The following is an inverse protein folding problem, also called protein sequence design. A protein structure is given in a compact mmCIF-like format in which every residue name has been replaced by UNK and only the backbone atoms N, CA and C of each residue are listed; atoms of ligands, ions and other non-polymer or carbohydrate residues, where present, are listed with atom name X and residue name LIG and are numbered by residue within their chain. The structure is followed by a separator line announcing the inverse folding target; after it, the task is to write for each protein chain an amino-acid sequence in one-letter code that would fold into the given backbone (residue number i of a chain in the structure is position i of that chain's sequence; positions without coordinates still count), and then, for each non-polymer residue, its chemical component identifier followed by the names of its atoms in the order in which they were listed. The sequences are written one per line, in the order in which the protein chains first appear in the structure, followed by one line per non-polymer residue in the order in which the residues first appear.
data_IF_485194972270
#
_entry.id   IF_485194972270
#
_cell.length_a   1.000
_cell.length_b   1.000
_cell.length_c   1.000
_cell.angle_alpha   90.00
_cell.angle_beta   90.00
_cell.angle_gamma   90.00
#
_symmetry.space_group_name_H-M   'P 1'
#
loop_
_entity.id
_entity.type
_entity.pdbx_description
1 polymer ?
#
# COMPACT_ATOMS: atom_id res chain seq x y z
N UNK A 1 -52.17 39.38 20.32
CA UNK A 1 -50.52 40.13 19.81
C UNK A 1 -49.82 39.23 20.07
N UNK A 2 -49.74 38.95 21.61
CA UNK A 2 -48.71 38.20 23.09
C UNK A 2 -48.61 36.74 21.99
N UNK A 3 -49.28 35.66 22.01
CA UNK A 3 -49.54 34.80 21.10
C UNK A 3 -48.67 34.38 20.04
N UNK A 4 -49.27 35.36 19.06
CA UNK A 4 -48.13 35.04 17.63
C UNK A 4 -47.01 35.40 17.98
N UNK A 5 -46.41 36.49 18.57
CA UNK A 5 -45.10 36.34 18.99
C UNK A 5 -44.15 35.60 19.60
N UNK A 6 -45.04 34.69 21.05
CA UNK A 6 -44.32 33.70 21.13
C UNK A 6 -43.99 32.50 20.47
N UNK A 7 -45.24 32.43 19.16
CA UNK A 7 -45.13 30.94 18.35
C UNK A 7 -43.67 31.34 16.97
N UNK A 8 -43.68 32.58 16.53
CA UNK A 8 -42.39 33.31 15.74
C UNK A 8 -41.21 33.18 16.84
N UNK A 9 -40.72 33.50 18.36
CA UNK A 9 -39.50 32.77 18.76
C UNK A 9 -39.41 31.91 18.79
N UNK A 10 -40.26 30.67 19.41
CA UNK A 10 -40.31 29.41 19.21
C UNK A 10 -39.70 28.75 17.92
N UNK A 11 -40.01 29.55 17.44
CA UNK A 11 -40.19 28.69 15.73
C UNK A 11 -38.27 29.11 15.20
N UNK A 12 -38.00 30.25 15.82
CA UNK A 12 -36.39 30.77 15.70
C UNK A 12 -35.90 30.38 16.27
N UNK A 13 -36.12 29.71 17.82
CA UNK A 13 -35.09 29.08 18.60
C UNK A 13 -34.90 27.66 17.72
N UNK A 14 -36.26 27.05 17.25
CA UNK A 14 -36.14 25.96 16.83
C UNK A 14 -35.10 25.83 15.39
N UNK A 15 -34.84 26.61 14.90
CA UNK A 15 -33.68 27.08 13.63
C UNK A 15 -32.61 27.33 13.93
N UNK A 16 -32.33 27.45 15.51
CA UNK A 16 -31.19 27.89 15.31
C UNK A 16 -30.20 26.70 16.02
N UNK A 17 -31.02 25.33 16.87
CA UNK A 17 -30.50 23.81 16.84
C UNK A 17 -29.93 23.22 15.73
N UNK A 18 -30.71 23.93 14.66
CA UNK A 18 -29.77 22.43 13.06
C UNK A 18 -28.84 23.06 12.95
N UNK A 19 -28.41 24.17 12.92
CA UNK A 19 -26.95 25.09 12.43
C UNK A 19 -26.07 24.37 12.93
N UNK A 20 -25.66 23.83 14.24
CA UNK A 20 -24.79 23.38 15.52
C UNK A 20 -23.81 21.38 14.98
N UNK A 21 -24.38 21.03 13.92
CA UNK A 21 -23.79 19.34 13.88
C UNK A 21 -23.03 19.40 12.42
N UNK A 22 -22.52 20.51 11.97
CA UNK A 22 -21.93 19.94 11.12
C UNK A 22 -20.23 19.92 11.84
N UNK A 23 -19.77 18.96 12.11
CA UNK A 23 -18.71 18.36 11.95
C UNK A 23 -18.10 18.62 11.19
N UNK A 24 -16.86 19.32 11.38
CA UNK A 24 -15.64 19.48 10.40
C UNK A 24 -14.98 18.51 10.17
N UNK A 25 -15.34 17.39 9.23
CA UNK A 25 -14.49 16.55 9.12
C UNK A 25 -13.29 17.36 8.26
N UNK A 26 -11.91 17.08 8.53
CA UNK A 26 -11.01 17.84 7.65
C UNK A 26 -11.17 17.35 6.14
N UNK A 27 -11.48 18.55 5.38
CA UNK A 27 -12.01 18.54 3.91
C UNK A 27 -10.67 17.33 3.48
N UNK A 28 -9.57 16.59 3.75
CA UNK A 28 -8.33 15.79 3.52
C UNK A 28 -8.10 15.25 4.56
N UNK A 29 -9.19 14.25 4.80
CA UNK A 29 -7.97 12.72 6.02
C UNK A 29 -7.26 12.02 5.46
N UNK A 30 -6.06 12.13 5.58
CA UNK A 30 -5.23 10.72 5.30
C UNK A 30 -6.06 9.44 5.91
N UNK A 31 -6.12 8.59 4.81
CA UNK A 31 -6.45 7.16 5.55
C UNK A 31 -6.12 6.35 4.81
N UNK A 32 -4.79 5.60 5.50
CA UNK A 32 -3.89 4.41 5.04
C UNK A 32 -4.13 3.41 5.35
N UNK A 33 -4.36 2.43 4.20
CA UNK A 33 -3.89 1.06 4.24
C UNK A 33 -2.37 0.21 3.94
N UNK A 34 -2.21 -0.39 4.74
CA UNK A 34 -0.77 -0.92 4.35
C UNK A 34 -1.56 -2.37 3.74
N UNK A 35 -0.53 -2.57 2.24
CA UNK A 35 -0.63 -4.14 1.60
C UNK A 35 1.08 -4.77 1.65
N UNK A 36 1.03 -5.57 1.80
CA UNK A 36 2.88 -6.07 2.43
C UNK A 36 2.73 -7.12 0.95
N UNK A 37 3.99 -7.76 0.91
CA UNK A 37 4.58 -8.42 -0.46
C UNK A 37 5.36 -9.66 0.14
N UNK A 38 5.11 -9.84 1.35
CA UNK A 38 5.90 -10.96 2.17
C UNK A 38 4.67 -12.01 2.81
N UNK A 39 5.29 -13.16 3.36
CA UNK A 39 4.97 -13.90 4.25
C UNK A 39 3.57 -14.84 2.98
N UNK A 40 4.21 -15.42 1.88
CA UNK A 40 3.74 -15.94 0.86
C UNK A 40 2.31 -15.12 0.44
N UNK A 41 2.26 -14.25 0.56
CA UNK A 41 0.92 -13.53 -0.27
C UNK A 41 0.62 -13.90 -1.58
N UNK A 42 1.14 -13.91 -2.86
CA UNK A 42 1.81 -13.68 -3.86
C UNK A 42 2.88 -14.62 -4.76
N UNK A 43 3.92 -15.04 -3.64
CA UNK A 43 4.53 -15.91 -4.35
C UNK A 43 4.09 -17.73 -4.81
N UNK A 44 4.32 -17.64 -5.94
CA UNK A 44 4.00 -18.74 -6.65
C UNK A 44 2.62 -18.28 -7.37
N UNK A 45 1.80 -18.05 -6.83
CA UNK A 45 0.14 -17.32 -7.37
C UNK A 45 1.04 -17.00 -9.31
N UNK A 46 -0.01 -17.48 -10.14
CA UNK A 46 -0.14 -16.71 -11.31
C UNK A 46 -0.47 -15.63 -11.38
N UNK A 47 0.32 -14.51 -12.55
CA UNK A 47 0.38 -13.16 -12.44
C UNK A 47 -1.23 -12.56 -12.67
N UNK A 48 -2.72 -13.12 -13.07
CA UNK A 48 -4.20 -13.07 -13.65
C UNK A 48 -4.42 -12.67 -11.72
N UNK A 49 -4.19 -14.09 -11.12
CA UNK A 49 -4.39 -14.34 -9.95
C UNK A 49 -4.16 -13.30 -8.87
N UNK A 50 -2.95 -13.08 -8.72
CA UNK A 50 -2.00 -11.61 -7.94
C UNK A 50 -2.99 -10.15 -8.78
N UNK A 51 -3.23 -10.05 -9.56
CA UNK A 51 -4.14 -8.41 -9.79
C UNK A 51 -5.42 -8.74 -9.75
N UNK A 52 -6.07 -9.99 -9.50
CA UNK A 52 -7.36 -9.91 -9.14
C UNK A 52 -7.87 -9.83 -7.91
N UNK A 53 -6.53 -10.33 -6.90
CA UNK A 53 -6.24 -10.34 -5.60
C UNK A 53 -6.13 -9.47 -5.15
N UNK A 54 -5.06 -8.56 -5.86
CA UNK A 54 -5.15 -6.62 -5.52
C UNK A 54 -6.46 -6.05 -5.72
N UNK A 55 -6.51 -6.03 -7.04
CA UNK A 55 -8.11 -5.53 -7.74
C UNK A 55 -9.27 -5.43 -6.33
N UNK A 56 -9.73 -6.74 -6.16
CA UNK A 56 -10.50 -6.92 -4.71
C UNK A 56 -10.13 -6.37 -3.02
N UNK A 57 -8.84 -6.56 -3.40
CA UNK A 57 -8.23 -5.52 -2.00
C UNK A 57 -8.47 -4.22 -2.01
N UNK A 58 -8.22 -3.56 -3.18
CA UNK A 58 -8.68 -1.97 -3.62
C UNK A 58 -10.09 -1.83 -3.23
N UNK A 59 -10.63 -2.37 -3.91
CA UNK A 59 -12.41 -2.38 -3.78
C UNK A 59 -12.85 -2.47 -2.96
N UNK A 60 -11.96 -3.26 -1.61
CA UNK A 60 -13.00 -3.52 -0.09
C UNK A 60 -12.41 -2.29 0.21
N UNK A 61 -11.06 -1.51 0.53
CA UNK A 61 -9.95 -0.95 1.39
C UNK A 61 -11.57 0.71 0.40
N UNK A 62 -11.35 0.85 -0.35
CA UNK A 62 -12.15 1.75 -1.05
C UNK A 62 -13.34 2.10 -0.47
N UNK A 63 -14.38 1.50 -0.66
CA UNK A 63 -15.71 0.71 0.20
C UNK A 63 -15.92 0.72 1.43
N UNK A 64 -14.51 1.10 2.32
CA UNK A 64 -14.63 1.07 3.97
C UNK A 64 -13.53 2.60 4.27
N UNK A 65 -13.69 3.10 2.58
CA UNK A 65 -13.16 4.88 2.61
C UNK A 65 -11.87 5.17 3.13
N UNK A 66 -11.16 3.88 2.73
CA UNK A 66 -9.83 4.05 2.77
C UNK A 66 -9.13 5.11 1.13
N UNK A 67 -8.32 6.06 1.29
CA UNK A 67 -8.33 7.20 0.31
C UNK A 67 -6.76 6.99 -0.09
N UNK A 68 -5.74 6.19 0.46
CA UNK A 68 -4.32 5.98 0.38
C UNK A 68 -4.22 4.44 0.64
N UNK A 69 -3.18 4.46 -0.80
CA UNK A 69 -2.45 2.43 0.08
C UNK A 69 -0.75 2.62 0.23
N UNK A 70 -0.18 2.06 1.34
CA UNK A 70 1.27 1.99 1.40
C UNK A 70 1.42 0.40 0.93
N UNK A 71 1.76 0.42 -0.15
CA UNK A 71 2.27 -0.74 -1.01
C UNK A 71 3.73 -1.40 -1.09
N UNK A 72 4.22 -2.57 -0.40
CA UNK A 72 5.81 -3.08 0.11
C UNK A 72 6.21 -3.09 -0.99
N UNK A 73 7.05 -2.79 -1.74
CA UNK A 73 7.44 -2.64 -3.09
C UNK A 73 8.84 -3.24 -3.11
N UNK A 74 9.45 -2.98 -1.82
CA UNK A 74 11.21 -3.48 -1.95
C UNK A 74 11.10 -4.48 -0.44
N UNK A 75 11.37 -5.32 -0.06
CA UNK A 75 11.51 -6.10 0.69
C UNK A 75 12.61 -6.38 1.15
N UNK A 76 13.21 -7.41 0.34
CA UNK A 76 15.02 -7.61 0.78
C UNK A 76 15.96 -7.05 -0.21
N UNK A 77 15.85 -6.34 0.22
CA UNK A 77 17.00 -5.23 -1.41
C UNK A 77 16.77 -6.00 -2.70
N UNK A 78 15.27 -6.60 -2.95
CA UNK A 78 14.89 -6.90 -4.23
C UNK A 78 13.75 -5.84 -4.69
N UNK A 79 13.01 -5.99 -5.35
CA UNK A 79 11.85 -5.16 -6.16
C UNK A 79 10.64 -5.85 -7.01
N UNK A 80 9.67 -5.28 -6.71
CA UNK A 80 8.12 -5.79 -7.12
C UNK A 80 7.85 -4.72 -8.10
N UNK A 81 9.07 -4.28 -8.98
CA UNK A 81 9.36 -3.60 -10.07
C UNK A 81 10.76 -3.57 -11.14
N UNK A 82 9.95 -3.13 -12.05
CA UNK A 82 11.69 -3.01 -13.51
C UNK A 82 12.80 -2.42 -12.27
N UNK A 83 13.93 -3.12 -12.04
CA UNK A 83 15.19 -2.16 -11.70
C UNK A 83 16.20 -2.84 -12.36
N UNK A 84 17.60 -1.64 -12.65
CA UNK A 84 18.72 -1.80 -12.71
C UNK A 84 19.65 -2.03 -11.93
N UNK A 85 19.22 -1.75 -11.00
CA UNK A 85 19.88 -2.56 -9.84
C UNK A 85 19.72 -3.23 -8.88
N UNK A 86 18.54 -3.75 -8.51
CA UNK A 86 18.30 -4.92 -7.90
C UNK A 86 17.17 -6.06 -8.67
N UNK A 87 17.34 -6.90 -8.02
CA UNK A 87 17.12 -8.59 -8.65
C UNK A 87 14.95 -8.06 -8.52
N UNK A 88 14.53 -8.87 -9.41
CA UNK A 88 12.84 -8.90 -9.24
C UNK A 88 12.90 -9.79 -7.54
N UNK A 89 12.07 -9.14 -6.71
CA UNK A 89 11.54 -10.00 -5.62
C UNK A 89 11.04 -11.75 -5.66
N UNK A 90 11.60 -12.36 -4.88
CA UNK A 90 11.34 -13.98 -4.47
C UNK A 90 9.73 -13.65 -4.38
N UNK A 91 9.27 -13.32 -3.30
CA UNK A 91 7.79 -12.64 -3.09
C UNK A 91 6.53 -12.78 -3.62
N UNK A 92 7.51 -12.21 -5.47
CA UNK A 92 6.41 -12.25 -6.69
C UNK A 92 6.34 -13.36 -6.98
N UNK A 93 7.82 -14.17 -7.55
CA UNK A 93 7.82 -15.28 -8.60
C UNK A 93 8.45 -16.77 -7.83
N UNK A 94 8.61 -16.34 -6.71
CA UNK A 94 9.21 -17.41 -5.60
C UNK A 94 10.73 -17.53 -5.94
N UNK A 95 11.22 -16.62 -6.63
CA UNK A 95 12.89 -16.77 -7.57
C UNK A 95 13.74 -15.78 -7.42
N UNK A 96 14.32 -14.98 -6.24
CA UNK A 96 14.44 -13.79 -6.60
C UNK A 96 15.74 -13.98 -8.10
N UNK A 97 15.33 -12.48 -8.29
CA UNK A 97 15.78 -12.51 -9.48
C UNK A 97 14.78 -12.96 -11.00
N UNK A 98 13.70 -13.57 -10.67
CA UNK A 98 13.02 -14.19 -12.14
C UNK A 98 12.32 -13.21 -12.33
N UNK A 99 11.78 -13.16 -13.81
CA UNK A 99 11.55 -11.76 -14.35
C UNK A 99 9.63 -12.97 -14.02
N UNK A 100 9.11 -11.88 -13.51
CA UNK A 100 6.90 -12.39 -13.65
C UNK A 100 6.85 -13.09 -15.54
N UNK A 101 5.90 -13.69 -15.44
CA UNK A 101 5.86 -14.33 -16.61
C UNK A 101 4.28 -14.99 -16.61
N UNK A 102 3.39 -14.45 -17.57
CA UNK A 102 3.27 -13.19 -18.12
C UNK A 102 4.11 -12.00 -17.39
N UNK A 103 4.99 -11.31 -17.89
CA UNK A 103 5.84 -9.93 -17.82
C UNK A 103 4.88 -8.56 -17.37
N UNK A 104 4.67 -8.33 -16.00
CA UNK A 104 4.22 -7.21 -15.59
C UNK A 104 4.58 -6.36 -14.90
N UNK A 105 4.64 -5.52 -14.24
CA UNK A 105 5.25 -4.61 -13.21
C UNK A 105 4.37 -4.01 -12.11
N UNK A 106 4.16 -5.40 -10.69
CA UNK A 106 3.29 -4.79 -9.46
C UNK A 106 2.92 -3.64 -9.12
N UNK A 107 4.52 -2.66 -8.94
CA UNK A 107 3.87 -1.40 -8.44
C UNK A 107 3.63 -0.29 -9.67
N UNK A 108 3.35 -0.20 -10.56
CA UNK A 108 2.91 0.56 -11.42
C UNK A 108 1.37 -0.19 -12.04
N UNK A 109 1.02 -1.76 -11.76
CA UNK A 109 0.12 -1.89 -11.57
C UNK A 109 -0.62 -1.24 -10.56
N UNK A 110 -0.32 -1.43 -9.62
CA UNK A 110 -1.16 -0.80 -8.17
C UNK A 110 -1.16 0.81 -8.38
N UNK A 111 -0.43 1.61 -8.69
CA UNK A 111 -0.38 3.54 -8.85
C UNK A 111 -1.48 3.44 -9.83
N UNK A 112 -1.77 2.43 -11.18
CA UNK A 112 -2.69 2.83 -11.93
C UNK A 112 -4.27 2.48 -11.14
N UNK A 113 -4.31 1.22 -10.65
CA UNK A 113 -5.30 0.94 -10.14
C UNK A 113 -5.59 1.86 -8.74
N UNK A 114 -4.93 2.38 -7.99
CA UNK A 114 -4.94 3.06 -7.14
C UNK A 114 -5.26 4.96 -7.91
N UNK A 115 -4.61 5.08 -8.68
CA UNK A 115 -5.17 6.57 -9.23
C UNK A 115 -6.74 6.27 -9.85
N UNK A 116 -6.73 5.19 -11.11
CA UNK A 116 -8.48 4.92 -11.12
C UNK A 116 -9.56 5.07 -10.10
N UNK A 117 -9.15 5.14 -8.92
CA UNK A 117 -10.43 4.80 -7.61
C UNK A 117 -10.04 6.13 -6.81
N UNK A 118 -9.43 7.38 -7.53
CA UNK A 118 -8.60 8.64 -6.99
C UNK A 118 -8.20 8.57 -5.36
N UNK A 119 -7.53 7.14 -5.49
CA UNK A 119 -6.39 7.08 -4.04
C UNK A 119 -5.30 7.18 -4.19
N UNK A 120 -4.57 7.70 -2.99
CA UNK A 120 -2.69 7.82 -3.24
C UNK A 120 -2.52 6.31 -3.40
N UNK A 121 -1.33 6.38 -4.15
CA UNK A 121 -0.32 5.08 -3.76
C UNK A 121 0.89 6.09 -3.14
N UNK A 122 1.32 5.16 -2.00
CA UNK A 122 2.61 5.17 -1.58
C UNK A 122 4.15 4.12 -1.97
N UNK A 123 4.77 4.35 -1.88
CA UNK A 123 5.61 2.92 -1.92
C UNK A 123 6.06 2.81 -0.83
N UNK A 124 6.26 1.32 -0.45
CA UNK A 124 6.89 1.09 1.17
C UNK A 124 8.16 0.42 0.86
N UNK A 125 8.78 0.91 1.38
CA UNK A 125 10.45 0.42 1.27
C UNK A 125 11.15 -0.11 2.57
N UNK A 126 12.05 -1.08 2.67
CA UNK A 126 13.12 -1.62 3.85
C UNK A 126 14.42 -0.83 3.25
N UNK A 127 14.99 -0.35 3.61
CA UNK A 127 16.08 0.42 2.99
C UNK A 127 17.03 -0.78 3.38
N UNK A 128 16.81 -1.11 4.52
CA UNK A 128 18.57 -1.54 5.32
C UNK A 128 18.34 -3.37 5.54
N UNK A 129 17.19 -4.32 4.68
CA UNK A 129 16.84 -5.31 4.73
C UNK A 129 17.49 -5.99 3.92
N UNK A 130 18.28 -6.62 3.63
CA UNK A 130 19.03 -7.47 2.47
C UNK A 130 18.64 -9.06 2.51
N UNK A 131 17.69 -9.27 3.69
CA UNK A 131 17.74 -10.80 3.95
C UNK A 131 16.96 -10.80 4.65
N UNK A 132 16.12 -12.14 4.67
CA UNK A 132 15.11 -12.69 5.92
C UNK A 132 15.56 -14.04 6.08
N UNK A 133 14.72 -14.44 7.49
CA UNK A 133 14.89 -15.63 7.51
C UNK A 133 14.62 -17.03 6.85
N UNK A 134 13.92 -16.91 5.96
CA UNK A 134 13.43 -17.52 5.05
C UNK A 134 13.96 -16.64 3.64
N UNK A 135 15.12 -16.27 3.40
CA UNK A 135 15.88 -16.57 1.82
C UNK A 135 16.72 -17.54 2.04
N UNK A 136 16.96 -18.21 1.03
CA UNK A 136 17.77 -19.72 0.86
C UNK A 136 18.79 -18.89 -0.36
N UNK A 137 18.42 -18.35 -0.91
CA UNK A 137 19.50 -17.95 -2.37
C UNK A 137 19.56 -16.32 -2.94
N UNK A 138 20.36 -15.85 -2.39
CA UNK A 138 20.50 -14.73 -3.22
C UNK A 138 20.48 -14.53 -4.55
N UNK A 139 20.08 -13.54 -5.45
CA UNK A 139 20.32 -13.24 -7.03
C UNK A 139 21.94 -13.22 -6.81
N UNK A 140 22.73 -13.27 -8.07
CA UNK A 140 23.78 -13.20 -8.50
C UNK A 140 24.08 -11.51 -8.55
N UNK A 141 22.54 -10.51 -8.82
CA UNK A 141 22.66 -9.32 -8.61
C UNK A 141 22.52 -8.69 -7.51
N UNK A 142 22.24 -9.52 -6.80
CA UNK A 142 21.60 -8.82 -5.63
C UNK A 142 22.40 -7.80 -4.76
N UNK A 143 22.07 -6.23 -4.54
CA UNK A 143 23.25 -5.71 -3.53
C UNK A 143 24.15 -6.36 -2.78
N UNK A 144 24.20 -7.36 -1.97
CA UNK A 144 25.12 -8.19 -1.09
C UNK A 144 25.66 -8.61 -2.19
N UNK A 145 25.61 -9.38 -2.73
CA UNK A 145 26.56 -10.02 -3.77
C UNK A 145 27.50 -9.37 -4.50
N UNK A 146 27.41 -8.10 -4.95
CA UNK A 146 27.64 -7.11 -5.24
C UNK A 146 28.74 -6.04 -4.75
N UNK A 147 28.27 -5.75 -2.94
CA UNK A 147 29.06 -5.06 -2.47
C UNK A 147 29.03 -5.70 -1.02
N UNK A 148 29.77 -7.13 -0.90
CA UNK A 148 29.12 -7.46 0.47
C UNK A 148 29.87 -6.99 1.76
N UNK A 149 30.50 -5.86 1.13
CA UNK A 149 31.87 -4.60 2.37
C UNK A 149 30.11 -3.78 3.42
N UNK A 150 29.41 -3.09 2.09
CA UNK A 150 28.49 -2.85 2.84
C UNK A 150 27.21 -3.25 3.84
N UNK A 151 27.39 -4.08 3.86
CA UNK A 151 26.63 -4.92 4.85
C UNK A 151 26.66 -5.50 6.19
N UNK A 152 26.24 -5.16 6.64
CA UNK A 152 26.63 -5.40 8.19
C UNK A 152 25.80 -6.73 8.64
N UNK A 153 26.68 -7.61 9.24
CA UNK A 153 26.14 -8.70 9.85
C UNK A 153 25.91 -8.68 11.43
N UNK A 154 24.73 -8.76 11.71
CA UNK A 154 24.18 -9.04 13.19
C UNK A 154 23.87 -10.07 13.82
N UNK A 155 24.00 -10.94 14.35
CA UNK A 155 24.04 -11.53 15.44
C UNK A 155 23.87 -12.61 14.19
N UNK A 156 25.17 -13.69 13.33
CA UNK A 156 24.70 -14.39 12.01
C UNK A 156 23.57 -14.06 11.25
N UNK A 157 22.99 -12.81 10.95
CA UNK A 157 22.00 -12.80 9.61
C UNK A 157 22.91 -10.89 9.18
N UNK A 158 22.53 -11.10 7.74
CA UNK A 158 22.53 -9.87 7.13
C UNK A 158 21.55 -9.11 6.79
#
# INVERSE_FOLDING_TARGET
MRAKTILLLLIALLFTSVVSAQTRYPKREFRGAWIQCVNGQFQGMPTEKIQRLLINQLNSLQGAGINAIIFQVRAEADALYKSSYEPWSRFLTGVQGRVPSPYWDPMQFMIDECHKRGMEFHAWINPYRAKTKGTTALSPIHPYNKNPERFVNYAGKI
#
